data_IF_166982908625
#
_entry.id   IF_166982908625
#
_cell.length_a   1.000
_cell.length_b   1.000
_cell.length_c   1.000
_cell.angle_alpha   90.00
_cell.angle_beta   90.00
_cell.angle_gamma   90.00
#
_symmetry.space_group_name_H-M   'P 1'
#
loop_
_entity.id
_entity.type
_entity.pdbx_description
1 polymer ?
#
# COMPACT_ATOMS: atom_id res chain seq x y z
N UNK A 1 -4.34 -10.69 21.48
CA UNK A 1 -4.32 -11.25 20.18
C UNK A 1 -2.87 -10.79 19.46
N UNK A 2 -1.89 -11.32 18.71
CA UNK A 2 -0.88 -11.88 17.84
C UNK A 2 -1.41 -11.58 16.32
N UNK A 3 -1.31 -10.84 15.63
CA UNK A 3 -1.25 -10.98 14.17
C UNK A 3 0.19 -10.98 13.42
N UNK A 4 0.19 -12.42 12.68
CA UNK A 4 1.26 -12.75 11.78
C UNK A 4 1.09 -12.80 10.70
N UNK A 5 1.78 -12.19 9.94
CA UNK A 5 1.91 -12.05 8.01
C UNK A 5 3.22 -13.49 8.23
N UNK A 6 3.12 -14.27 7.28
CA UNK A 6 3.66 -15.19 6.72
C UNK A 6 4.16 -15.22 5.72
N UNK A 7 4.84 -14.66 4.82
CA UNK A 7 6.16 -14.65 3.67
C UNK A 7 7.10 -15.57 3.17
N UNK A 8 6.69 -16.52 1.91
CA UNK A 8 8.04 -16.85 1.90
C UNK A 8 8.99 -16.20 1.91
N UNK A 9 10.49 -17.06 1.18
CA UNK A 9 12.07 -16.04 1.68
C UNK A 9 11.75 -15.24 0.06
N UNK A 10 10.90 -16.05 -1.20
CA UNK A 10 11.05 -15.51 -2.27
C UNK A 10 10.34 -14.22 -2.27
N UNK A 11 9.44 -14.22 -1.76
CA UNK A 11 8.30 -13.11 -1.46
C UNK A 11 9.16 -11.76 -0.85
N UNK A 12 9.49 -12.37 0.57
CA UNK A 12 10.59 -11.12 1.57
C UNK A 12 11.69 -10.96 0.17
N UNK A 13 12.32 -11.53 -0.40
CA UNK A 13 13.08 -11.14 -1.44
C UNK A 13 12.61 -10.21 -2.66
N UNK A 14 11.12 -10.05 -2.90
CA UNK A 14 11.13 -9.42 -3.76
C UNK A 14 10.32 -7.78 -3.18
N UNK A 15 9.59 -8.20 -2.44
CA UNK A 15 9.20 -7.00 -1.28
C UNK A 15 10.26 -6.65 -0.94
N UNK A 16 11.53 -6.58 -0.26
CA UNK A 16 12.53 -6.21 0.51
C UNK A 16 12.09 -5.12 1.43
N UNK A 17 12.62 -4.55 2.03
CA UNK A 17 12.47 -3.79 3.17
C UNK A 17 10.77 -2.67 3.26
N UNK A 18 9.98 -2.28 1.96
CA UNK A 18 9.19 -2.55 2.12
C UNK A 18 7.80 -3.41 3.23
N UNK A 19 8.33 -4.28 2.97
CA UNK A 19 7.35 -5.27 4.02
C UNK A 19 7.39 -5.07 5.56
N UNK A 20 8.53 -4.20 5.89
CA UNK A 20 8.88 -3.70 6.90
C UNK A 20 8.60 -2.83 7.67
N UNK A 21 8.20 -1.40 6.43
CA UNK A 21 7.75 -0.41 6.36
C UNK A 21 6.24 -0.47 6.11
N UNK A 22 5.59 -1.15 5.22
CA UNK A 22 4.43 -1.68 5.54
C UNK A 22 3.44 -1.67 6.87
N UNK A 23 4.65 -3.19 7.52
CA UNK A 23 4.27 -3.57 9.12
C UNK A 23 4.24 -2.34 9.80
N UNK A 24 5.27 -1.69 10.34
CA UNK A 24 5.46 -0.39 10.81
C UNK A 24 4.45 0.65 10.58
N UNK A 25 4.01 0.89 9.60
CA UNK A 25 2.89 1.85 9.44
C UNK A 25 1.51 1.38 10.14
N UNK A 26 1.29 -0.12 9.43
CA UNK A 26 0.13 -0.83 10.41
C UNK A 26 -0.38 -0.75 11.52
N UNK A 27 1.05 -1.28 11.86
CA UNK A 27 1.45 -1.29 13.35
C UNK A 27 0.79 -0.23 13.88
N UNK A 28 1.32 1.08 13.83
CA UNK A 28 1.13 2.85 14.30
C UNK A 28 -0.27 2.81 14.02
N UNK A 29 -0.78 2.87 12.80
CA UNK A 29 -2.41 2.97 12.67
C UNK A 29 -3.24 1.96 14.00
N UNK A 30 -2.72 0.66 14.16
CA UNK A 30 -3.91 -0.04 15.18
C UNK A 30 -3.56 0.49 16.76
N UNK A 31 -2.23 1.05 16.78
CA UNK A 31 -1.85 2.02 17.85
C UNK A 31 -2.76 3.63 17.79
N UNK A 32 -2.58 3.79 17.23
CA UNK A 32 -3.62 5.04 16.87
C UNK A 32 -4.92 4.99 17.46
N UNK A 33 -5.34 3.74 16.66
CA UNK A 33 -7.14 2.92 16.88
C UNK A 33 -6.83 2.92 18.86
N UNK A 34 -5.96 2.04 19.42
CA UNK A 34 -6.21 1.80 20.28
C UNK A 34 -6.38 3.07 21.80
N UNK A 35 -5.37 3.91 20.83
CA UNK A 35 -5.09 5.24 21.67
C UNK A 35 -6.35 5.76 21.64
N UNK A 36 -6.99 5.86 20.62
CA UNK A 36 -8.19 6.81 19.99
C UNK A 36 -9.54 6.61 20.87
N UNK A 37 -9.58 4.76 21.12
CA UNK A 37 -10.85 4.46 21.92
C UNK A 37 -11.04 4.30 23.03
N UNK A 38 -9.19 4.66 24.03
CA UNK A 38 -9.06 4.37 25.58
C UNK A 38 -8.67 5.36 25.71
N UNK A 39 -8.10 7.01 25.13
CA UNK A 39 -6.92 7.67 26.07
C UNK A 39 -6.15 7.30 26.50
N UNK A 40 -5.74 6.07 26.38
CA UNK A 40 -4.31 5.95 27.18
C UNK A 40 -3.13 5.51 25.81
N UNK A 41 -2.05 5.61 26.04
CA UNK A 41 -0.93 5.41 25.22
C UNK A 41 -0.49 3.92 25.91
N UNK A 42 -0.48 3.14 25.36
CA UNK A 42 -0.70 1.62 26.12
C UNK A 42 1.19 1.36 25.61
N UNK A 43 2.03 1.43 25.18
CA UNK A 43 3.25 1.86 24.69
C UNK A 43 4.43 2.81 25.65
N UNK A 44 3.94 2.88 26.61
CA UNK A 44 4.52 4.03 27.64
C UNK A 44 3.88 3.15 28.78
N UNK A 45 5.14 3.42 29.92
CA UNK A 45 5.03 1.99 30.99
C UNK A 45 3.86 3.09 31.84
N UNK A 46 3.12 2.60 32.17
CA UNK A 46 1.92 3.39 32.90
C UNK A 46 0.52 4.16 32.85
N UNK A 47 0.38 3.42 31.17
CA UNK A 47 -0.51 4.01 30.68
C UNK A 47 -1.24 5.50 30.97
N UNK A 48 -0.25 6.31 30.60
CA UNK A 48 -0.68 7.66 30.16
C UNK A 48 -1.50 8.45 29.31
N UNK A 49 -1.83 9.27 29.50
CA UNK A 49 -2.96 10.38 27.87
C UNK A 49 -1.81 10.47 26.53
N UNK A 50 -2.01 9.95 25.46
CA UNK A 50 -1.43 9.71 24.32
C UNK A 50 -0.82 11.66 24.78
N UNK A 51 0.86 11.76 24.00
CA UNK A 51 1.32 13.30 23.92
C UNK A 51 1.37 13.76 22.83
N UNK A 52 1.18 14.78 22.37
CA UNK A 52 1.66 15.16 21.24
C UNK A 52 2.45 14.88 19.94
N UNK A 53 3.59 14.29 20.46
CA UNK A 53 4.31 13.41 19.74
C UNK A 53 4.25 12.03 19.48
N UNK A 54 3.36 11.60 20.55
CA UNK A 54 2.67 10.19 19.77
C UNK A 54 1.17 10.59 18.60
N UNK A 55 0.96 11.56 18.60
CA UNK A 55 -0.23 11.88 17.47
C UNK A 55 0.35 12.69 16.29
N UNK A 56 1.48 12.89 16.20
CA UNK A 56 2.41 13.18 14.90
C UNK A 56 3.00 12.09 14.44
N UNK A 57 3.71 11.13 14.92
CA UNK A 57 3.80 10.08 14.77
C UNK A 57 3.03 8.79 14.04
N UNK A 58 1.76 8.99 14.45
CA UNK A 58 0.94 8.49 13.64
C UNK A 58 0.43 9.52 12.51
N UNK A 59 0.26 10.54 12.76
CA UNK A 59 -0.17 11.66 11.15
C UNK A 59 0.94 11.15 10.16
N UNK A 60 2.21 10.86 10.49
CA UNK A 60 3.16 11.23 9.64
C UNK A 60 3.25 9.74 9.22
N UNK A 61 3.00 8.56 10.03
CA UNK A 61 2.81 7.06 9.26
C UNK A 61 1.27 7.22 8.13
N UNK A 62 0.40 7.95 8.58
CA UNK A 62 -0.78 8.01 7.80
C UNK A 62 -0.85 8.53 6.69
N UNK A 63 0.26 9.58 6.52
CA UNK A 63 0.20 10.15 5.12
C UNK A 63 1.05 9.18 4.43
N UNK A 64 1.63 8.35 4.57
CA UNK A 64 2.63 7.36 3.69
C UNK A 64 2.13 5.90 3.39
N UNK A 65 0.68 5.56 4.36
CA UNK A 65 0.22 4.72 4.07
C UNK A 65 -0.61 4.67 2.46
N UNK A 66 -1.44 5.94 2.69
CA UNK A 66 -2.50 6.12 1.72
C UNK A 66 -2.09 5.76 0.03
N UNK A 67 -0.70 6.69 -0.14
CA UNK A 67 -0.10 6.50 -1.22
C UNK A 67 0.19 5.13 -1.28
N UNK A 68 0.76 4.63 -0.66
CA UNK A 68 1.16 3.17 -1.09
C UNK A 68 0.04 2.01 -1.17
N UNK A 69 -1.18 1.83 -0.75
CA UNK A 69 -1.94 1.24 -1.12
C UNK A 69 -2.54 1.56 -2.34
N UNK A 70 -2.60 2.79 -2.61
CA UNK A 70 -3.15 3.21 -4.13
C UNK A 70 -2.38 2.94 -5.18
N UNK A 71 -0.46 2.94 -5.08
CA UNK A 71 -0.10 2.79 -5.93
C UNK A 71 -0.34 1.58 -6.36
N UNK A 72 0.06 0.39 -5.05
CA UNK A 72 -0.18 -1.06 -5.11
C UNK A 72 -1.48 -1.42 -5.80
N UNK A 73 -2.78 -0.90 -6.14
CA UNK A 73 -4.19 -1.05 -6.40
C UNK A 73 -4.38 -0.51 -7.92
N UNK A 74 -3.29 0.37 -7.80
CA UNK A 74 -3.30 1.10 -9.50
C UNK A 74 -2.19 -0.04 -10.38
N UNK A 75 -1.28 -0.61 -9.46
CA UNK A 75 -0.51 -1.65 -10.38
C UNK A 75 -1.22 -3.35 -10.73
N UNK A 76 -2.08 -3.18 -9.65
CA UNK A 76 -3.16 -4.82 -9.59
C UNK A 76 -3.59 -4.23 -10.54
N UNK A 77 -5.06 -3.45 -11.02
CA UNK A 77 -5.53 -2.78 -12.01
C UNK A 77 -4.95 -2.84 -13.53
N UNK A 78 -3.98 -2.39 -13.48
CA UNK A 78 -2.75 -2.55 -14.89
C UNK A 78 -2.60 -3.74 -15.42
N UNK A 79 -2.19 -4.65 -14.56
CA UNK A 79 -1.66 -5.95 -14.40
C UNK A 79 -2.95 -6.71 -14.64
N UNK A 80 -4.04 -6.53 -14.26
CA UNK A 80 -5.20 -7.11 -14.45
C UNK A 80 -5.68 -6.92 -16.15
N UNK A 81 -5.60 -5.71 -16.32
CA UNK A 81 -6.25 -5.54 -17.70
C UNK A 81 -5.02 -5.89 -18.58
N UNK A 82 -3.65 -6.36 -18.28
CA UNK A 82 -2.70 -6.59 -19.59
C UNK A 82 -2.80 -7.91 -19.60
N UNK A 83 -3.60 -8.31 -18.30
CA UNK A 83 -3.86 -10.28 -18.46
C UNK A 83 -4.93 -10.37 -19.14
N UNK A 84 -5.59 -9.25 -19.95
CA UNK A 84 -7.03 -9.99 -20.72
C UNK A 84 -8.00 -9.17 -20.18
N UNK A 85 -7.75 -9.09 -18.71
CA UNK A 85 -9.22 -8.44 -18.15
C UNK A 85 -9.96 -7.54 -18.84
N UNK A 86 -11.32 -7.56 -18.43
CA UNK A 86 -12.56 -6.22 -19.43
C UNK A 86 -12.98 -4.84 -18.01
N UNK A 87 -13.23 -4.28 -18.37
CA UNK A 87 -13.87 -3.63 -17.88
C UNK A 87 -15.03 -3.84 -17.12
N UNK A 88 -16.02 -4.99 -17.18
CA UNK A 88 -17.01 -5.20 -16.65
C UNK A 88 -16.70 -5.94 -15.69
N UNK A 89 -15.49 -6.92 -15.90
CA UNK A 89 -14.95 -7.89 -15.24
C UNK A 89 -14.17 -7.51 -13.71
N UNK A 90 -13.53 -5.96 -14.60
CA UNK A 90 -12.81 -5.30 -13.36
C UNK A 90 -14.14 -4.42 -12.14
N UNK A 91 -15.08 -4.18 -12.73
CA UNK A 91 -16.63 -3.55 -11.93
C UNK A 91 -17.05 -4.27 -11.07
N UNK A 92 -16.66 -5.70 -11.45
CA UNK A 92 -17.25 -7.00 -10.53
C UNK A 92 -16.25 -7.14 -9.30
N UNK A 93 -14.92 -7.29 -9.95
CA UNK A 93 -14.18 -7.60 -8.61
C UNK A 93 -14.17 -6.16 -8.03
N UNK A 94 -14.12 -4.98 -8.43
CA UNK A 94 -14.32 -3.62 -7.39
C UNK A 94 -15.30 -3.76 -6.66
N UNK A 95 -16.82 -4.20 -6.74
CA UNK A 95 -18.07 -3.82 -6.42
C UNK A 95 -18.07 -2.14 -7.07
N UNK A 96 -17.71 -1.60 -7.96
CA UNK A 96 -18.03 -0.57 -8.71
C UNK A 96 -19.04 -0.81 -9.73
N UNK A 97 -19.92 0.37 -9.99
CA UNK A 97 -20.17 0.36 -11.62
C UNK A 97 -19.57 1.07 -12.49
N UNK A 98 -19.95 0.58 -13.68
CA UNK A 98 -19.22 0.84 -14.94
C UNK A 98 -18.41 2.07 -14.94
N UNK A 99 -19.74 3.28 -14.99
CA UNK A 99 -19.20 4.75 -15.07
C UNK A 99 -17.61 4.75 -14.35
N UNK A 100 -17.41 4.36 -12.57
CA UNK A 100 -16.87 4.84 -11.96
C UNK A 100 -15.40 4.03 -12.41
N UNK A 101 -15.36 2.76 -13.17
CA UNK A 101 -14.40 1.61 -13.59
C UNK A 101 -13.49 2.49 -14.77
N UNK A 102 -14.88 3.05 -15.44
CA UNK A 102 -14.57 4.06 -16.67
C UNK A 102 -13.39 5.09 -16.46
N UNK A 103 -13.89 5.84 -15.27
CA UNK A 103 -13.22 6.95 -14.42
C UNK A 103 -12.00 6.72 -14.12
N UNK A 104 -11.61 5.82 -12.98
CA UNK A 104 -10.34 4.71 -12.78
C UNK A 104 -9.61 4.76 -13.89
N UNK A 105 -10.31 3.99 -14.70
CA UNK A 105 -8.87 3.31 -15.83
C UNK A 105 -8.50 4.66 -16.82
N UNK A 106 -9.68 5.84 -16.84
CA UNK A 106 -9.22 6.86 -17.78
C UNK A 106 -8.39 8.04 -17.00
N UNK A 107 -8.26 7.89 -15.15
CA UNK A 107 -7.49 8.39 -15.07
C UNK A 107 -5.90 8.01 -14.44
N UNK A 108 -6.12 6.36 -14.36
CA UNK A 108 -4.82 5.58 -14.91
C UNK A 108 -3.91 5.84 -15.97
N UNK A 109 -5.00 5.75 -17.24
CA UNK A 109 -4.35 6.25 -18.38
C UNK A 109 -3.93 7.86 -18.50
N UNK A 110 -4.42 9.00 -17.75
CA UNK A 110 -4.17 10.03 -17.66
C UNK A 110 -2.90 10.37 -16.97
N UNK A 111 -2.62 9.55 -15.87
CA UNK A 111 -1.11 9.44 -15.10
C UNK A 111 -0.16 8.35 -15.94
N UNK A 112 -0.32 7.82 -17.30
CA UNK A 112 0.89 7.49 -18.41
C UNK A 112 1.56 8.95 -18.23
N UNK A 113 1.20 10.26 -18.72
CA UNK A 113 1.71 11.03 -19.11
C UNK A 113 3.00 11.95 -17.95
N UNK A 114 3.59 10.87 -17.22
CA UNK A 114 4.42 11.01 -16.57
C UNK A 114 4.13 11.22 -14.77
N UNK A 115 2.77 11.01 -14.19
CA UNK A 115 2.51 10.96 -12.92
C UNK A 115 2.15 10.27 -12.58
N UNK A 116 2.96 8.21 -13.15
CA UNK A 116 3.21 7.47 -12.12
C UNK A 116 3.99 7.70 -10.99
N UNK A 117 2.73 7.79 -9.87
CA UNK A 117 3.38 7.87 -8.68
C UNK A 117 4.65 6.81 -8.31
N UNK A 118 5.23 7.14 -7.36
CA UNK A 118 6.46 6.87 -6.87
C UNK A 118 6.47 5.10 -6.65
N UNK A 119 5.29 5.16 -6.09
CA UNK A 119 4.92 4.12 -5.42
C UNK A 119 4.09 2.78 -6.77
N UNK A 120 3.20 3.23 -7.64
CA UNK A 120 3.04 3.37 -8.79
C UNK A 120 4.24 2.28 -9.25
N UNK A 121 5.30 3.05 -10.11
CA UNK A 121 6.91 2.68 -10.43
C UNK A 121 7.23 1.64 -9.36
N UNK A 122 7.24 1.73 -8.11
CA UNK A 122 7.99 0.55 -7.20
C UNK A 122 7.12 -0.42 -6.98
N UNK A 123 5.93 -0.43 -7.57
CA UNK A 123 4.72 -1.84 -7.33
C UNK A 123 5.45 -2.38 -8.96
N UNK A 124 5.83 -1.97 -10.08
CA UNK A 124 5.84 -2.63 -10.78
C UNK A 124 7.32 -2.67 -12.16
N UNK A 125 8.03 -1.91 -11.22
CA UNK A 125 9.37 -2.08 -10.98
C UNK A 125 10.36 -3.29 -10.69
N UNK A 126 10.58 -4.23 -11.84
CA UNK A 126 11.03 -5.57 -11.75
C UNK A 126 12.63 -4.93 -11.06
N UNK A 127 13.69 -6.05 -10.47
CA UNK A 127 14.94 -5.25 -9.51
C UNK A 127 15.68 -5.21 -10.45
N UNK A 128 16.69 -4.24 -10.94
CA UNK A 128 17.76 -4.05 -11.86
C UNK A 128 18.46 -4.93 -11.73
N UNK A 129 18.72 -6.21 -10.95
CA UNK A 129 19.09 -7.44 -10.99
C UNK A 129 18.99 -8.03 -11.90
N UNK A 130 17.18 -7.83 -12.49
CA UNK A 130 17.02 -8.89 -13.98
C UNK A 130 17.33 -8.38 -15.20
N UNK A 131 18.18 -6.98 -15.13
CA UNK A 131 18.05 -6.24 -16.18
C UNK A 131 19.94 -6.99 -16.63
N UNK A 132 20.54 -7.82 -16.04
CA UNK A 132 21.84 -8.00 -16.28
C UNK A 132 21.81 -9.49 -17.32
N UNK A 133 20.71 -10.06 -16.79
CA UNK A 133 20.55 -11.44 -17.56
C UNK A 133 20.04 -11.15 -19.28
N UNK A 134 19.85 -9.96 -19.83
CA UNK A 134 19.11 -10.01 -20.89
C UNK A 134 19.96 -9.00 -21.81
N UNK A 135 21.54 -8.95 -22.16
CA UNK A 135 22.52 -8.96 -23.13
C UNK A 135 23.21 -10.05 -23.26
N UNK A 136 22.82 -11.29 -23.88
CA UNK A 136 23.41 -11.91 -24.31
C UNK A 136 23.11 -12.70 -25.76
#
# INVERSE_FOLDING_TARGET
MEITISLTAAEVRCIGDDALKLTEILDSHLWAMAMLRTGVNFRDSGSLPPTLGDWAAVLWGGGRLTPRLQGIRSGAIRAFMAAGGTEERLADVLGLDRPTVEEVLGRLRAGDNGDTSDFELWAMTRKPEDRAGESA
#
